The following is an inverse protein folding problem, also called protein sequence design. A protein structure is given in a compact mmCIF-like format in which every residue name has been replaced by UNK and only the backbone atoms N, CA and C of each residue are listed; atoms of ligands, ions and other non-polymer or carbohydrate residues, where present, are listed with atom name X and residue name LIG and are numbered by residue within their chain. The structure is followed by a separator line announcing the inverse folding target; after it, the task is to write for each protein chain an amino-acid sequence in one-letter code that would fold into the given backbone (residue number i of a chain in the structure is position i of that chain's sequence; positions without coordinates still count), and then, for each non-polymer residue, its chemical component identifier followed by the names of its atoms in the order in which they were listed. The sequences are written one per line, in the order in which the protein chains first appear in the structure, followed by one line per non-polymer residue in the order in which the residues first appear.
data_IF_390565686719
#
_entry.id   IF_390565686719
#
_cell.length_a   1.000
_cell.length_b   1.000
_cell.length_c   1.000
_cell.angle_alpha   90.00
_cell.angle_beta   90.00
_cell.angle_gamma   90.00
#
_symmetry.space_group_name_H-M   'P 1'
#
loop_
_entity.id
_entity.type
_entity.pdbx_description
1 polymer ?
#
# COMPACT_ATOMS: atom_id res chain seq x y z
N UNK A 1 15.62 -27.30 21.86
CA UNK A 1 15.09 -28.31 20.78
C UNK A 1 13.34 -27.70 20.34
N UNK A 2 12.75 -28.19 21.04
CA UNK A 2 11.23 -26.88 20.70
C UNK A 2 11.04 -25.32 20.48
N UNK A 3 12.44 -24.69 20.53
CA UNK A 3 11.94 -23.41 20.13
C UNK A 3 12.05 -22.93 18.46
N UNK A 4 12.90 -24.32 18.22
CA UNK A 4 13.45 -24.39 16.82
C UNK A 4 12.24 -24.78 15.85
N UNK A 5 11.46 -25.99 16.98
CA UNK A 5 10.32 -26.28 15.95
C UNK A 5 9.19 -25.85 15.62
N UNK A 6 8.98 -24.92 16.82
CA UNK A 6 8.11 -23.76 17.05
C UNK A 6 7.92 -22.60 16.36
N UNK A 7 9.22 -22.32 15.96
CA UNK A 7 9.54 -21.22 15.17
C UNK A 7 9.66 -21.56 13.35
N UNK A 8 10.01 -23.18 12.99
CA UNK A 8 9.41 -23.53 11.78
C UNK A 8 8.26 -23.50 11.15
N UNK A 9 7.24 -23.79 12.64
CA UNK A 9 5.50 -23.76 12.86
C UNK A 9 5.44 -22.68 12.19
N UNK A 10 5.71 -21.46 13.11
CA UNK A 10 5.36 -20.23 12.82
C UNK A 10 5.78 -19.40 11.17
N UNK A 11 7.33 -19.82 10.78
CA UNK A 11 7.70 -19.70 10.00
C UNK A 11 6.50 -20.03 8.15
N UNK A 12 6.49 -21.67 8.58
CA UNK A 12 5.46 -22.48 7.50
C UNK A 12 4.15 -21.57 7.32
N UNK A 13 3.64 -21.15 9.08
CA UNK A 13 2.33 -20.59 8.77
C UNK A 13 1.97 -19.01 8.03
N UNK A 14 3.06 -18.27 7.71
CA UNK A 14 3.10 -17.39 7.49
C UNK A 14 3.80 -17.81 5.89
N UNK A 15 4.56 -18.21 5.49
CA UNK A 15 4.58 -18.70 3.97
C UNK A 15 3.64 -18.86 3.39
N UNK A 16 3.11 -17.72 2.62
CA UNK A 16 1.71 -17.59 1.90
C UNK A 16 2.37 -17.40 0.52
N UNK A 17 3.21 -16.55 0.01
CA UNK A 17 3.80 -16.37 -0.83
C UNK A 17 2.91 -16.11 -2.29
N UNK A 18 2.17 -14.85 -1.88
CA UNK A 18 1.25 -14.46 -2.29
C UNK A 18 -0.43 -15.36 -3.11
N UNK A 19 -0.34 -16.11 -1.93
CA UNK A 19 -1.43 -17.27 -2.16
C UNK A 19 -2.64 -16.77 -1.05
N UNK A 20 -3.89 -17.29 -1.29
CA UNK A 20 -5.00 -17.15 -0.16
C UNK A 20 -5.17 -15.91 -0.56
N UNK A 21 -7.10 -15.45 -0.05
CA UNK A 21 -7.74 -14.44 -0.61
C UNK A 21 -7.69 -13.56 0.70
N UNK A 22 -6.84 -12.45 0.78
CA UNK A 22 -7.05 -11.52 1.50
C UNK A 22 -8.18 -11.17 2.82
N UNK A 23 -9.59 -11.46 2.15
CA UNK A 23 -11.13 -11.15 3.00
C UNK A 23 -10.90 -12.28 3.97
N UNK A 24 -10.92 -13.91 3.08
CA UNK A 24 -10.91 -14.80 4.27
C UNK A 24 -10.04 -14.47 5.32
N UNK A 25 -8.85 -14.38 4.86
CA UNK A 25 -7.29 -14.60 6.03
C UNK A 25 -8.09 -13.22 6.95
N UNK A 26 -8.26 -12.49 6.71
CA UNK A 26 -8.97 -11.13 7.73
C UNK A 26 -10.11 -11.53 8.65
N UNK A 27 -10.71 -12.54 7.67
CA UNK A 27 -12.36 -12.73 8.40
C UNK A 27 -12.04 -13.38 9.57
N UNK A 28 -11.12 -14.54 9.82
CA UNK A 28 -10.40 -15.33 10.62
C UNK A 28 -9.80 -14.62 11.92
N UNK A 29 -9.22 -13.49 11.44
CA UNK A 29 -8.52 -12.14 12.55
C UNK A 29 -9.58 -10.97 12.54
N UNK A 30 -9.73 -10.27 11.68
CA UNK A 30 -10.55 -9.02 12.14
C UNK A 30 -12.38 -9.37 11.25
N UNK A 31 -13.29 -10.13 11.96
CA UNK A 31 -14.24 -10.04 10.99
C UNK A 31 -14.88 -8.53 10.47
N UNK A 32 -14.60 -7.47 11.34
CA UNK A 32 -15.10 -6.13 11.18
C UNK A 32 -14.15 -5.39 9.85
N UNK A 33 -13.10 -5.75 9.98
CA UNK A 33 -11.98 -5.53 8.36
C UNK A 33 -12.45 -6.02 7.19
N UNK A 34 -12.47 -7.21 7.40
CA UNK A 34 -12.97 -7.79 6.78
C UNK A 34 -13.79 -7.83 5.38
N UNK A 35 -14.73 -7.27 5.90
CA UNK A 35 -16.13 -6.71 5.65
C UNK A 35 -15.90 -5.51 4.73
N UNK A 36 -14.79 -4.41 5.10
CA UNK A 36 -14.38 -3.25 4.45
C UNK A 36 -13.03 -3.44 3.14
N UNK A 37 -12.76 -5.05 3.15
CA UNK A 37 -12.27 -5.07 2.21
C UNK A 37 -12.59 -5.58 0.94
N UNK A 38 -12.27 -4.18 -0.14
CA UNK A 38 -13.03 -4.17 -1.69
C UNK A 38 -11.99 -5.17 -2.58
N UNK A 39 -12.63 -5.64 -3.56
CA UNK A 39 -12.11 -6.16 -4.60
C UNK A 39 -11.15 -4.70 -6.24
N UNK A 40 -11.84 -4.14 -5.78
CA UNK A 40 -11.45 -2.89 -6.53
C UNK A 40 -10.52 -2.26 -6.04
N UNK A 41 -9.92 -1.88 -4.58
CA UNK A 41 -8.66 -1.31 -4.14
C UNK A 41 -7.48 -2.70 -4.23
N UNK A 42 -7.53 -3.77 -4.95
CA UNK A 42 -6.47 -4.40 -4.80
C UNK A 42 -5.73 -5.12 -4.02
N UNK A 43 -6.33 -5.44 -2.90
CA UNK A 43 -5.67 -5.01 -1.20
C UNK A 43 -5.13 -6.60 -1.75
N UNK A 44 -3.43 -6.20 -0.95
CA UNK A 44 -2.66 -7.49 -0.04
C UNK A 44 -2.50 -7.39 1.21
N UNK A 45 -2.87 -8.51 2.49
CA UNK A 45 -2.24 -8.59 3.64
C UNK A 45 -1.53 -9.18 3.74
N UNK A 46 0.00 -8.70 4.86
CA UNK A 46 1.25 -9.04 4.91
C UNK A 46 1.30 -9.27 6.60
N UNK A 47 2.04 -10.63 6.86
CA UNK A 47 2.22 -11.11 7.88
C UNK A 47 3.59 -10.42 8.01
N UNK A 48 3.96 -10.68 9.90
CA UNK A 48 5.59 -10.27 9.94
C UNK A 48 5.60 -10.91 11.27
N UNK A 49 6.73 -11.35 11.96
CA UNK A 49 6.94 -11.99 13.38
C UNK A 49 7.61 -10.66 14.15
N UNK A 50 7.35 -10.63 15.26
CA UNK A 50 7.82 -9.69 16.11
C UNK A 50 7.69 -9.87 17.42
N UNK A 51 8.08 -9.08 17.97
CA UNK A 51 7.66 -9.15 19.63
C UNK A 51 9.06 -9.08 20.32
N UNK A 52 9.30 -8.94 21.58
CA UNK A 52 10.53 -8.69 22.52
C UNK A 52 10.75 -10.09 23.26
N UNK A 53 9.62 -10.62 23.15
CA UNK A 53 9.99 -12.43 23.68
C UNK A 53 9.66 -13.89 22.83
N UNK A 54 10.07 -14.60 23.54
CA UNK A 54 9.82 -15.62 22.54
C UNK A 54 9.07 -16.95 23.35
N UNK A 55 7.53 -17.67 22.59
CA UNK A 55 7.43 -17.60 21.17
C UNK A 55 7.21 -16.20 20.65
N UNK A 56 7.35 -15.67 19.04
CA UNK A 56 7.36 -14.31 18.34
C UNK A 56 5.63 -14.30 18.49
N UNK A 57 5.04 -13.14 18.51
CA UNK A 57 3.80 -12.86 17.82
C UNK A 57 3.81 -12.57 16.51
N UNK A 58 2.65 -12.65 16.10
CA UNK A 58 2.51 -12.31 14.58
C UNK A 58 1.60 -11.16 14.45
N UNK A 59 2.05 -10.39 13.37
CA UNK A 59 1.57 -9.07 13.31
C UNK A 59 1.19 -9.18 11.43
N UNK A 60 0.02 -8.20 11.45
CA UNK A 60 -0.38 -7.78 10.08
C UNK A 60 -0.54 -6.73 9.40
N UNK A 61 -0.65 -6.83 8.39
CA UNK A 61 -0.40 -4.77 7.84
C UNK A 61 -1.24 -4.74 6.35
N UNK A 62 -1.95 -4.00 6.06
CA UNK A 62 -2.94 -4.69 5.31
C UNK A 62 -2.69 -3.40 4.09
N UNK A 63 -2.25 -3.36 2.85
CA UNK A 63 -1.55 -3.22 1.75
C UNK A 63 -2.60 -3.27 0.45
N UNK A 64 -2.56 -1.66 -0.26
CA UNK A 64 -3.66 -1.89 -1.20
C UNK A 64 -2.68 -1.43 -2.69
N UNK A 65 -2.82 -2.44 -3.43
CA UNK A 65 -1.69 -1.88 -4.96
C UNK A 65 -2.25 -1.22 -6.18
N UNK A 66 -3.59 -0.96 -5.95
CA UNK A 66 -4.09 -0.07 -6.85
C UNK A 66 -4.11 1.33 -6.54
N UNK A 67 -3.61 2.16 -7.78
CA UNK A 67 -3.43 4.03 -7.23
C UNK A 67 -4.48 4.19 -6.41
N UNK A 68 -4.30 4.74 -4.89
CA UNK A 68 -5.41 5.58 -4.52
C UNK A 68 -4.94 7.17 -4.05
N UNK A 69 -5.11 8.16 -4.58
CA UNK A 69 -5.28 9.48 -4.27
C UNK A 69 -5.70 10.09 -3.26
N UNK A 70 -4.78 10.72 -2.80
CA UNK A 70 -5.15 11.07 -1.57
C UNK A 70 -6.09 12.85 -2.22
N UNK A 71 -7.00 13.15 -2.12
CA UNK A 71 -7.59 14.73 -3.03
C UNK A 71 -6.96 15.84 -2.07
N UNK A 72 -7.23 15.98 -0.83
CA UNK A 72 -6.71 16.82 0.33
C UNK A 72 -5.39 17.18 0.50
N UNK A 73 -4.76 15.71 0.45
CA UNK A 73 -2.69 15.58 0.40
C UNK A 73 -2.08 16.69 -0.83
N UNK A 74 -2.62 17.05 -1.82
CA UNK A 74 -2.37 17.32 -3.16
C UNK A 74 -2.21 18.85 -3.18
N UNK A 75 -2.92 19.48 -2.20
CA UNK A 75 -3.20 20.79 -2.10
C UNK A 75 -3.38 21.01 -0.66
N UNK A 76 -3.06 21.22 0.26
CA UNK A 76 -3.45 21.41 1.63
C UNK A 76 -3.70 23.16 1.90
N UNK A 77 -5.07 23.79 2.19
CA UNK A 77 -5.69 24.57 1.80
C UNK A 77 -6.54 24.56 3.10
N UNK A 78 -6.60 25.48 3.73
CA UNK A 78 -7.84 26.23 4.48
C UNK A 78 -8.99 26.94 3.35
N UNK A 79 -9.78 25.71 2.95
CA UNK A 79 -10.82 25.83 2.10
C UNK A 79 -11.98 26.93 2.97
N UNK A 80 -12.27 26.76 4.22
CA UNK A 80 -12.86 27.57 4.94
C UNK A 80 -12.57 29.07 4.98
N UNK A 81 -11.41 29.84 5.31
CA UNK A 81 -11.43 30.98 4.40
C UNK A 81 -10.26 31.18 3.42
N UNK A 82 -11.12 31.75 2.27
CA UNK A 82 -11.04 32.49 1.25
C UNK A 82 -9.99 33.62 1.46
N UNK A 83 -8.64 33.47 1.06
CA UNK A 83 -8.22 35.03 0.86
C UNK A 83 -8.81 35.41 -0.40
N UNK A 84 -9.29 36.99 0.29
CA UNK A 84 -9.78 38.02 -0.65
C UNK A 84 -8.59 37.86 -1.41
N UNK A 85 -9.16 37.75 -3.05
CA UNK A 85 -8.20 37.43 -4.35
C UNK A 85 -7.30 38.84 -4.11
N UNK A 86 -6.30 38.43 -3.76
CA UNK A 86 -4.84 39.84 -4.29
C UNK A 86 -5.12 40.28 -5.82
N UNK A 87 -5.90 40.75 -5.73
CA UNK A 87 -5.88 41.75 -7.51
C UNK A 87 -4.55 42.17 -7.91
N UNK A 88 -3.86 42.43 -7.06
CA UNK A 88 -2.36 43.19 -7.23
C UNK A 88 -1.60 42.80 -8.25
N UNK A 89 -1.13 42.87 -9.56
CA UNK A 89 0.20 42.38 -9.80
C UNK A 89 1.83 43.07 -9.16
N UNK A 90 1.82 43.63 -8.14
CA UNK A 90 2.65 44.51 -7.22
C UNK A 90 3.60 43.54 -6.78
N UNK A 91 4.42 42.34 -6.85
CA UNK A 91 5.43 42.27 -5.88
C UNK A 91 5.72 42.83 -4.85
N UNK A 92 5.42 42.79 -4.30
CA UNK A 92 5.83 43.00 -2.35
C UNK A 92 6.87 41.68 -2.07
N UNK A 93 7.89 41.91 -1.96
CA UNK A 93 9.01 40.64 -1.53
C UNK A 93 9.03 40.63 -0.16
N UNK A 94 7.71 40.63 0.25
CA UNK A 94 7.71 40.28 1.71
C UNK A 94 7.11 39.02 1.59
N UNK A 95 8.09 37.78 1.97
CA UNK A 95 7.40 36.72 2.52
C UNK A 95 6.69 36.29 3.56
N UNK A 96 4.89 36.74 3.18
CA UNK A 96 4.05 36.83 4.51
C UNK A 96 4.29 35.18 4.83
N UNK A 97 4.94 34.80 6.46
CA UNK A 97 4.95 33.54 7.07
C UNK A 97 3.47 32.96 6.58
N UNK A 98 2.64 32.12 5.85
CA UNK A 98 1.49 31.39 5.57
C UNK A 98 1.49 30.96 6.52
N UNK A 99 0.08 31.44 7.53
CA UNK A 99 -0.38 30.17 8.38
C UNK A 99 -0.55 29.27 8.01
N UNK A 100 -0.03 27.76 8.47
CA UNK A 100 -0.06 26.99 7.93
C UNK A 100 -1.25 25.71 8.98
N UNK A 101 -1.88 26.45 9.99
CA UNK A 101 -2.87 25.62 10.92
C UNK A 101 -3.65 25.24 10.57
N UNK A 102 -4.61 25.68 9.63
CA UNK A 102 -5.71 24.91 8.83
C UNK A 102 -5.72 24.29 7.56
N UNK A 103 -4.52 23.77 6.95
CA UNK A 103 -4.42 22.80 6.11
C UNK A 103 -4.03 21.58 6.97
N UNK A 104 -4.64 21.03 5.49
CA UNK A 104 -5.23 19.40 5.80
C UNK A 104 -3.73 18.35 6.27
N UNK A 105 -3.38 18.20 7.30
CA UNK A 105 -2.66 17.36 7.64
C UNK A 105 -2.67 16.14 7.93
N UNK A 106 -2.40 15.32 6.71
CA UNK A 106 -2.26 13.63 6.99
C UNK A 106 -1.56 12.98 7.83
N UNK A 107 -2.38 11.93 8.46
CA UNK A 107 -1.83 11.36 9.94
C UNK A 107 -2.53 10.19 9.66
N UNK A 108 -1.13 9.22 9.43
CA UNK A 108 -0.97 7.61 8.87
C UNK A 108 -0.92 6.98 9.94
N UNK A 109 -2.07 6.59 10.97
CA UNK A 109 -2.56 5.52 11.74
C UNK A 109 -2.20 4.09 10.97
N UNK A 110 -1.11 3.79 10.44
CA UNK A 110 -1.26 2.55 9.83
C UNK A 110 -0.42 1.57 9.63
N UNK A 111 -0.12 1.42 11.26
CA UNK A 111 1.22 0.79 11.90
C UNK A 111 0.91 -0.71 11.79
N UNK A 112 1.63 -1.69 11.94
CA UNK A 112 1.54 -2.93 12.44
C UNK A 112 0.55 -3.85 13.34
N UNK A 113 -0.47 -4.45 13.05
CA UNK A 113 -1.53 -5.08 14.08
C UNK A 113 -1.19 -6.29 14.57
N UNK A 114 -1.36 -6.76 15.86
CA UNK A 114 -0.87 -8.10 16.54
C UNK A 114 -2.51 -8.80 15.71
N UNK A 115 -1.95 -9.73 15.53
CA UNK A 115 -2.88 -11.51 15.60
C UNK A 115 -3.17 -11.74 17.03
N UNK A 116 -4.19 -11.07 17.72
CA UNK A 116 -4.41 -11.56 18.98
C UNK A 116 -5.79 -12.31 18.87
N UNK A 117 -5.76 -13.48 19.67
CA UNK A 117 -7.17 -13.81 19.62
C UNK A 117 -8.27 -13.34 20.61
N UNK A 118 -7.58 -12.17 21.26
CA UNK A 118 -8.30 -11.56 22.15
C UNK A 118 -9.16 -10.23 21.55
N UNK A 119 -9.96 -10.75 20.52
CA UNK A 119 -11.40 -10.02 19.72
C UNK A 119 -12.31 -9.28 20.98
N UNK A 120 -11.80 -9.86 22.38
CA UNK A 120 -12.60 -9.41 23.34
C UNK A 120 -12.24 -8.29 24.28
N UNK A 121 -10.97 -8.09 24.50
CA UNK A 121 -10.74 -7.13 25.37
C UNK A 121 -10.84 -5.38 24.32
N UNK A 122 -11.19 -4.79 25.50
CA UNK A 122 -11.12 -3.05 24.95
C UNK A 122 -9.63 -2.83 24.75
N UNK A 123 -9.06 -2.98 23.47
CA UNK A 123 -7.70 -2.08 22.73
C UNK A 123 -7.39 -1.34 23.73
N UNK A 124 -6.80 -2.09 24.80
CA UNK A 124 -5.30 -0.92 25.04
C UNK A 124 -4.24 -0.54 23.66
N UNK A 125 -4.17 0.14 22.64
CA UNK A 125 -3.66 0.15 21.19
C UNK A 125 -2.74 -0.12 21.58
N UNK A 126 -1.66 -1.59 22.37
CA UNK A 126 -0.68 -1.66 21.59
C UNK A 126 0.11 -1.57 20.22
N UNK A 127 0.05 -0.30 19.54
CA UNK A 127 0.72 -0.27 18.06
C UNK A 127 2.07 -0.59 18.77
N UNK A 128 2.45 -1.70 18.28
CA UNK A 128 4.07 -1.90 18.24
C UNK A 128 4.81 -1.51 16.86
N UNK A 129 5.08 0.24 16.67
CA UNK A 129 5.77 0.84 16.35
C UNK A 129 6.12 2.01 16.95
N UNK A 130 6.96 3.22 16.66
CA UNK A 130 7.81 4.02 16.38
C UNK A 130 6.39 4.85 16.33
N UNK A 131 6.03 6.01 17.04
CA UNK A 131 5.13 7.01 17.14
C UNK A 131 5.75 8.07 16.44
N UNK A 132 6.65 7.58 15.23
CA UNK A 132 7.28 8.47 14.38
C UNK A 132 6.29 9.02 13.35
N UNK A 133 5.86 10.18 13.77
CA UNK A 133 5.22 10.65 12.80
C UNK A 133 5.74 10.83 11.01
N UNK A 134 5.30 9.71 10.64
CA UNK A 134 5.98 9.89 9.02
C UNK A 134 5.18 11.31 8.54
N UNK A 135 6.16 12.51 8.50
CA UNK A 135 5.97 13.96 7.57
C UNK A 135 5.47 13.50 6.12
N UNK A 136 4.32 13.98 5.91
CA UNK A 136 3.97 13.73 4.53
C UNK A 136 3.62 15.14 4.24
N UNK A 137 4.95 15.26 2.79
CA UNK A 137 4.74 16.28 1.74
C UNK A 137 3.64 16.30 0.65
N UNK A 138 3.31 17.81 0.75
CA UNK A 138 2.26 17.39 -0.16
C UNK A 138 2.81 17.79 -1.59
N UNK A 139 3.60 18.08 -2.05
CA UNK A 139 4.57 18.01 -3.72
C UNK A 139 4.69 16.39 -3.82
N UNK A 140 4.40 15.98 -4.78
CA UNK A 140 4.69 14.35 -5.02
C UNK A 140 6.13 13.99 -5.83
N UNK A 141 7.00 15.30 -5.99
CA UNK A 141 8.18 15.36 -6.80
C UNK A 141 9.09 14.46 -5.30
N UNK A 142 8.72 15.64 -4.79
CA UNK A 142 9.68 15.76 -3.20
C UNK A 142 9.04 14.68 -2.61
N UNK A 143 8.27 13.78 -2.34
CA UNK A 143 7.66 12.73 -1.88
C UNK A 143 8.87 11.31 -2.88
N UNK A 144 9.17 11.18 -4.02
CA UNK A 144 9.69 10.72 -4.71
C UNK A 144 11.52 11.18 -4.11
N UNK A 145 11.64 12.16 -4.80
CA UNK A 145 13.40 12.42 -3.69
C UNK A 145 13.25 12.17 -2.81
N UNK A 146 12.25 12.51 -1.10
CA UNK A 146 12.56 12.09 -0.13
C UNK A 146 13.15 10.17 -0.10
N UNK A 147 11.71 9.45 -0.55
CA UNK A 147 12.13 8.10 -1.16
C UNK A 147 13.05 7.46 -1.77
N UNK A 148 13.62 7.80 -2.70
CA UNK A 148 14.69 7.70 -2.92
C UNK A 148 16.30 8.04 -2.18
N UNK A 149 16.00 9.05 -1.91
CA UNK A 149 17.25 9.36 -0.72
C UNK A 149 16.87 8.35 0.85
N UNK A 150 15.85 7.86 1.05
CA UNK A 150 15.83 7.01 2.45
C UNK A 150 15.93 5.33 1.80
N UNK A 151 16.37 5.16 0.21
CA UNK A 151 16.59 4.00 -0.41
C UNK A 151 18.01 3.42 -0.47
N UNK A 152 18.69 5.17 -0.62
CA UNK A 152 20.16 5.38 -0.73
C UNK A 152 20.60 4.78 0.83
N UNK A 153 20.10 5.88 1.80
CA UNK A 153 20.83 5.43 3.39
C UNK A 153 20.54 4.18 3.53
N UNK A 154 19.37 3.39 2.87
CA UNK A 154 19.39 1.88 3.48
C UNK A 154 20.22 0.92 2.81
N UNK A 155 20.46 1.31 1.35
CA UNK A 155 21.70 0.22 0.76
C UNK A 155 22.82 0.36 1.73
N UNK A 156 23.29 1.82 2.01
CA UNK A 156 24.58 2.02 2.65
C UNK A 156 24.78 1.17 4.38
N UNK A 157 23.69 1.76 5.14
CA UNK A 157 23.77 0.80 6.37
C UNK A 157 24.00 -0.66 6.07
N UNK A 158 22.97 -1.17 4.89
CA UNK A 158 23.33 -2.46 4.77
C UNK A 158 24.94 -2.75 4.23
N UNK A 159 25.34 -2.32 3.51
CA UNK A 159 26.61 -2.46 2.64
C UNK A 159 27.82 -2.39 3.85
N UNK A 160 27.41 -0.92 4.87
CA UNK A 160 28.46 -1.23 5.96
C UNK A 160 28.25 -1.91 6.86
N UNK A 161 26.66 -2.46 7.66
CA UNK A 161 26.78 -3.73 8.31
C UNK A 161 27.40 -5.15 7.48
N UNK A 162 27.46 -5.07 6.44
CA UNK A 162 27.84 -6.68 5.56
C UNK A 162 29.47 -6.63 6.06
N UNK A 163 30.09 -5.46 5.40
CA UNK A 163 31.56 -4.93 5.87
C UNK A 163 31.73 -5.44 7.09
N UNK A 164 31.73 -4.38 8.38
CA UNK A 164 31.92 -4.77 9.82
C UNK A 164 31.57 -6.18 10.20
N UNK A 165 30.36 -6.92 9.46
CA UNK A 165 30.14 -8.63 10.09
C UNK A 165 31.27 -9.28 9.07
N UNK A 166 31.76 -8.45 8.15
CA UNK A 166 32.74 -9.46 7.65
C UNK A 166 32.21 -10.66 6.64
N UNK A 167 30.99 -10.26 6.11
CA UNK A 167 30.31 -11.07 5.28
C UNK A 167 30.17 -10.09 3.90
N UNK A 168 31.05 -9.57 2.94
CA UNK A 168 31.17 -8.79 2.32
C UNK A 168 32.07 -9.92 1.08
N UNK A 169 31.88 -10.57 0.40
CA UNK A 169 32.30 -11.50 -0.41
C UNK A 169 32.72 -11.03 -1.90
N UNK A 170 33.74 -10.80 -2.49
CA UNK A 170 33.82 -10.62 -3.75
C UNK A 170 33.35 -11.59 -4.64
N UNK A 171 32.83 -11.18 -6.03
CA UNK A 171 31.90 -12.67 -6.48
C UNK A 171 33.25 -13.43 -7.44
N UNK A 172 34.03 -12.63 -7.83
CA UNK A 172 35.36 -13.06 -8.61
C UNK A 172 36.66 -14.14 -7.94
N UNK A 173 36.60 -14.81 -8.14
CA UNK A 173 37.78 -15.63 -8.17
C UNK A 173 39.09 -15.35 -7.70
N UNK A 174 39.76 -14.06 -8.30
CA UNK A 174 41.13 -13.75 -9.23
C UNK A 174 41.06 -13.00 -7.97
N UNK A 175 42.75 -13.03 -7.11
CA UNK A 175 43.16 -12.48 -6.40
C UNK A 175 43.30 -10.88 -6.37
N UNK A 176 43.35 -10.04 -7.40
CA UNK A 176 43.93 -9.05 -8.09
C UNK A 176 42.69 -8.04 -8.00
N UNK A 177 40.95 -9.03 -8.92
CA UNK A 177 40.08 -8.12 -8.42
C UNK A 177 39.29 -7.71 -7.17
N UNK A 178 39.70 -9.22 -6.25
CA UNK A 178 39.12 -9.00 -5.15
C UNK A 178 39.87 -8.40 -4.10
N UNK A 179 41.34 -7.98 -4.44
CA UNK A 179 41.99 -6.47 -3.76
C UNK A 179 41.33 -5.65 -4.34
N UNK A 180 41.13 -4.94 -5.22
CA UNK A 180 40.79 -3.92 -6.04
C UNK A 180 38.91 -3.35 -5.28
N UNK A 181 38.17 -4.54 -5.51
CA UNK A 181 37.29 -4.63 -4.84
C UNK A 181 37.00 -3.84 -3.46
N UNK A 182 37.87 -4.89 -2.57
CA UNK A 182 38.52 -4.39 -1.65
C UNK A 182 38.82 -3.44 -1.26
N UNK A 183 39.53 -2.84 -1.44
CA UNK A 183 40.27 -1.00 -1.84
C UNK A 183 39.15 -0.12 -2.21
N UNK A 184 38.61 -0.59 -3.16
CA UNK A 184 37.57 0.24 -3.56
C UNK A 184 36.19 0.20 -2.57
N UNK A 185 35.83 -0.32 -1.62
CA UNK A 185 34.89 -0.54 -0.75
C UNK A 185 35.45 0.01 0.56
N UNK A 186 36.38 0.03 0.75
CA UNK A 186 37.10 0.93 1.76
C UNK A 186 37.41 2.35 1.65
N UNK A 187 37.43 2.66 0.14
CA UNK A 187 37.20 3.78 0.50
C UNK A 187 35.97 4.58 -0.16
N UNK A 188 35.37 3.68 -0.26
CA UNK A 188 34.06 4.51 -0.36
C UNK A 188 33.28 4.41 1.42
N UNK A 189 33.54 3.73 1.70
CA UNK A 189 33.37 3.83 3.38
C UNK A 189 33.81 4.97 3.89
N UNK A 190 35.27 5.49 3.96
CA UNK A 190 35.93 6.71 4.18
C UNK A 190 35.16 7.47 3.51
N UNK A 191 34.95 8.03 2.31
CA UNK A 191 34.10 9.03 1.82
C UNK A 191 33.01 9.56 2.59
N UNK A 192 32.23 8.44 2.82
CA UNK A 192 30.47 8.19 3.90
C UNK A 192 31.14 8.96 5.27
N UNK A 193 32.54 8.23 6.04
CA UNK A 193 33.18 8.45 6.88
C UNK A 193 33.54 10.07 7.45
N UNK A 194 34.04 10.49 6.34
CA UNK A 194 34.88 12.07 5.88
C UNK A 194 33.67 12.43 5.48
N UNK A 195 32.77 12.86 4.48
CA UNK A 195 32.00 13.51 3.84
C UNK A 195 30.56 13.28 4.07
N UNK A 196 30.33 12.22 5.16
CA UNK A 196 28.57 11.81 5.39
C UNK A 196 27.79 11.09 4.04
N UNK A 197 26.91 11.04 4.42
CA UNK A 197 26.05 10.00 3.11
C UNK A 197 25.76 10.56 1.89
N UNK A 198 25.79 12.27 2.08
CA UNK A 198 25.29 12.41 0.52
C UNK A 198 26.55 13.14 -0.28
N UNK A 199 27.74 12.34 0.14
CA UNK A 199 29.10 12.76 -0.52
C UNK A 199 29.33 11.43 -1.84
N UNK A 200 28.22 10.31 -1.47
CA UNK A 200 28.57 9.28 -2.28
C UNK A 200 27.59 9.10 -2.95
N UNK A 201 27.87 8.99 -4.33
CA UNK A 201 26.33 8.73 -5.45
C UNK A 201 25.76 7.82 -5.61
N UNK A 202 24.57 6.87 -5.78
CA UNK A 202 23.15 5.93 -4.91
C UNK A 202 24.22 5.01 -6.34
N UNK A 203 24.39 5.36 -6.86
CA UNK A 203 25.35 3.96 -8.66
C UNK A 203 26.58 3.61 -7.78
N UNK A 204 27.44 4.40 -7.28
CA UNK A 204 28.81 3.66 -6.64
C UNK A 204 28.85 2.36 -5.81
N UNK A 205 27.96 3.17 -4.95
CA UNK A 205 26.90 2.16 -3.98
C UNK A 205 26.72 0.85 -4.62
N UNK A 206 25.71 0.73 -5.56
CA UNK A 206 25.42 -0.17 -6.68
C UNK A 206 26.14 -0.85 -7.12
N UNK A 207 27.20 -0.43 -7.79
CA UNK A 207 28.64 -0.80 -8.61
C UNK A 207 29.48 -1.86 -7.66
N UNK A 208 29.82 -1.45 -6.21
CA UNK A 208 30.60 -2.17 -5.35
C UNK A 208 29.45 -2.94 -5.13
N UNK A 209 28.54 -3.04 -4.68
CA UNK A 209 27.50 -3.95 -3.80
C UNK A 209 27.33 -5.44 -4.91
N UNK A 210 27.20 -4.83 -6.55
CA UNK A 210 26.94 -5.76 -7.85
C UNK A 210 28.38 -6.60 -7.48
N UNK A 211 29.60 -6.01 -7.59
CA UNK A 211 30.36 -6.54 -6.97
C UNK A 211 31.54 -7.32 -6.30
N UNK A 212 30.73 -7.24 -4.98
CA UNK A 212 30.92 -7.85 -3.40
C UNK A 212 29.92 -8.55 -2.65
N UNK A 213 28.57 -9.01 -3.63
CA UNK A 213 27.88 -9.67 -2.98
C UNK A 213 27.06 -10.50 -4.12
N UNK A 214 26.66 -12.00 -3.71
CA UNK A 214 25.76 -12.38 -4.81
C UNK A 214 24.75 -12.30 -4.70
N UNK A 215 24.22 -11.93 -3.55
CA UNK A 215 22.44 -11.18 -3.15
C UNK A 215 22.46 -10.21 -3.58
N UNK A 216 21.67 -9.81 -4.70
CA UNK A 216 21.12 -8.86 -5.04
C UNK A 216 20.21 -8.02 -3.55
N UNK A 217 20.51 -7.26 -3.29
CA UNK A 217 19.85 -5.60 -1.61
C UNK A 217 18.83 -6.03 -2.46
N UNK A 218 17.77 -5.89 -3.41
CA UNK A 218 16.28 -4.91 -3.98
C UNK A 218 15.60 -6.66 -4.10
N UNK A 219 16.65 -7.61 -5.04
CA UNK A 219 16.12 -9.16 -4.79
C UNK A 219 15.72 -9.53 -3.53
N UNK A 220 16.74 -9.68 -2.73
CA UNK A 220 16.11 -9.83 -1.09
C UNK A 220 15.10 -9.42 -0.59
N UNK A 221 15.23 -7.83 -0.86
CA UNK A 221 13.70 -7.08 -0.53
C UNK A 221 12.78 -7.66 -1.23
N UNK A 222 12.97 -7.56 -2.35
CA UNK A 222 11.29 -8.10 -2.89
C UNK A 222 11.14 -9.71 -2.34
N UNK A 223 11.66 -10.48 -2.59
CA UNK A 223 11.43 -11.74 -1.95
C UNK A 223 11.04 -11.79 -0.36
N UNK A 224 12.09 -11.08 0.35
CA UNK A 224 11.34 -10.82 1.95
C UNK A 224 10.05 -10.38 1.79
N UNK A 225 9.54 -9.32 0.57
CA UNK A 225 8.00 -8.80 0.44
C UNK A 225 6.84 -9.50 0.64
N UNK A 226 7.59 -11.22 -0.25
CA UNK A 226 6.68 -11.83 -0.81
C UNK A 226 6.71 -12.65 -0.23
N UNK A 227 7.01 -13.17 0.32
CA UNK A 227 7.31 -14.59 1.50
C UNK A 227 5.62 -14.68 2.40
N UNK A 228 5.33 -13.37 3.30
CA UNK A 228 4.46 -13.62 4.39
C UNK A 228 3.43 -12.41 3.76
N UNK A 229 3.20 -12.26 2.34
CA UNK A 229 1.88 -11.68 1.66
C UNK A 229 1.22 -12.33 1.42
N UNK A 230 -0.25 -11.68 1.45
CA UNK A 230 -1.05 -12.73 0.87
C UNK A 230 -1.42 -12.56 -1.02
N UNK A 231 -2.68 -13.07 -1.37
CA UNK A 231 -2.94 -12.94 -3.27
C UNK A 231 -3.76 -11.38 -2.91
N UNK A 232 -3.67 -11.15 -4.10
CA UNK A 232 -4.54 -9.63 -4.37
C UNK A 232 -5.95 -9.95 -3.89
N UNK A 233 -6.87 -8.83 -3.23
CA UNK A 233 -8.06 -8.78 -3.71
C UNK A 233 -8.92 -8.91 -4.82
N UNK A 234 -8.11 -8.29 -6.16
CA UNK A 234 -8.65 -8.33 -7.20
C UNK A 234 -8.52 -9.42 -8.40
N UNK A 235 -7.90 -10.33 -7.78
CA UNK A 235 -8.08 -11.75 -8.34
C UNK A 235 -9.70 -13.03 -7.12
N UNK A 236 -10.38 -11.98 -6.62
CA UNK A 236 -11.66 -12.46 -6.08
C UNK A 236 -12.97 -12.00 -7.25
N UNK A 237 -12.85 -13.29 -7.51
CA UNK A 237 -14.54 -13.24 -8.10
C UNK A 237 -15.71 -13.26 -7.27
N UNK A 238 -15.90 -11.62 -6.89
CA UNK A 238 -17.01 -11.37 -6.42
C UNK A 238 -18.10 -11.67 -7.08
N UNK A 239 -19.30 -12.69 -7.18
CA UNK A 239 -20.65 -12.65 -7.82
C UNK A 239 -20.59 -12.33 -9.29
N UNK A 240 -20.09 -13.85 -10.24
CA UNK A 240 -20.38 -13.48 -11.74
C UNK A 240 -22.17 -12.88 -11.64
N UNK A 241 -22.00 -11.55 -12.01
CA UNK A 241 -23.55 -11.07 -12.93
C UNK A 241 -23.57 -12.16 -13.83
N UNK A 242 -23.97 -13.48 -13.61
CA UNK A 242 -24.98 -13.95 -15.13
C UNK A 242 -25.29 -12.70 -15.70
N UNK A 243 -24.60 -12.37 -17.12
CA UNK A 243 -25.24 -11.86 -17.93
C UNK A 243 -26.61 -12.70 -18.01
N UNK A 244 -27.52 -12.32 -18.18
CA UNK A 244 -28.81 -12.75 -18.38
C UNK A 244 -28.99 -12.93 -19.43
N UNK A 245 -28.99 -14.48 -20.08
CA UNK A 245 -29.06 -14.74 -21.50
C UNK A 245 -30.17 -13.90 -22.16
N UNK A 246 -30.17 -13.10 -22.59
CA UNK A 246 -31.53 -12.55 -23.29
C UNK A 246 -32.07 -13.77 -24.53
N UNK A 247 -33.21 -14.08 -23.60
CA UNK A 247 -33.78 -14.54 -24.71
C UNK A 247 -33.94 -13.93 -25.25
N UNK A 248 -34.10 -13.73 -26.56
CA UNK A 248 -34.48 -13.41 -27.59
C UNK A 248 -35.64 -14.60 -27.57
N UNK A 249 -37.12 -13.67 -27.48
CA UNK A 249 -37.96 -14.59 -27.92
C UNK A 249 -38.29 -14.38 -29.04
N UNK A 250 -38.37 -15.44 -29.97
CA UNK A 250 -38.38 -15.40 -31.67
C UNK A 250 -39.98 -15.52 -31.33
N UNK A 251 -40.76 -14.16 -31.80
CA UNK A 251 -41.68 -13.84 -32.15
C UNK A 251 -42.49 -14.06 -33.58
N UNK A 252 -42.30 -15.29 -33.92
CA UNK A 252 -42.86 -15.81 -35.77
C UNK A 252 -43.99 -16.47 -35.39
N UNK A 253 -44.83 -16.47 -35.62
CA UNK A 253 -45.96 -17.03 -36.64
C UNK A 253 -47.02 -17.99 -35.57
N UNK A 254 -47.94 -17.33 -35.01
CA UNK A 254 -49.18 -17.77 -34.89
C UNK A 254 -50.52 -17.16 -35.31
N UNK A 255 -50.64 -16.84 -36.56
CA UNK A 255 -51.64 -15.81 -36.96
C UNK A 255 -52.54 -16.79 -37.90
N UNK A 256 -53.82 -16.56 -38.29
CA UNK A 256 -54.92 -17.75 -38.50
C UNK A 256 -55.05 -19.04 -37.74
N UNK A 257 -56.11 -19.66 -36.88
CA UNK A 257 -57.66 -19.35 -37.03
C UNK A 257 -58.37 -19.20 -35.97
N UNK A 258 -58.99 -18.09 -35.22
CA UNK A 258 -60.29 -18.22 -35.72
C UNK A 258 -61.35 -17.06 -35.51
N UNK A 259 -62.04 -16.95 -36.29
CA UNK A 259 -63.04 -15.43 -36.16
C UNK A 259 -64.16 -16.11 -35.38
N UNK A 260 -64.31 -15.18 -34.39
CA UNK A 260 -66.16 -14.89 -34.20
C UNK A 260 -66.12 -13.71 -33.10
N UNK A 261 -66.34 -12.29 -33.34
CA UNK A 261 -67.22 -11.00 -33.49
C UNK A 261 -68.29 -11.77 -31.69
N UNK A 262 -67.76 -10.46 -31.11
CA UNK A 262 -68.62 -9.58 -30.09
C UNK A 262 -68.31 -8.43 -30.07
N UNK A 263 -69.17 -7.69 -29.81
CA UNK A 263 -69.35 -5.76 -29.54
C UNK A 263 -68.55 -5.14 -27.99
N UNK A 264 -68.10 -4.04 -28.64
CA UNK A 264 -67.83 -2.96 -27.28
C UNK A 264 -69.18 -2.82 -25.68
N UNK A 265 -69.27 -2.33 -25.12
CA UNK A 265 -68.74 -1.26 -24.96
C UNK A 265 -67.90 -0.24 -23.80
N UNK A 266 -66.87 0.22 -23.85
CA UNK A 266 -66.65 2.02 -22.58
C UNK A 266 -66.62 1.78 -21.35
N UNK A 267 -65.48 1.99 -20.20
CA UNK A 267 -65.57 2.84 -19.47
C UNK A 267 -64.16 3.91 -19.49
N UNK A 268 -64.45 5.22 -18.77
CA UNK A 268 -63.81 6.12 -19.44
C UNK A 268 -62.49 6.35 -17.98
N UNK A 269 -61.56 7.04 -18.31
CA UNK A 269 -60.48 7.86 -17.59
C UNK A 269 -60.94 8.31 -16.27
N UNK A 270 -60.08 8.77 -15.12
CA UNK A 270 -59.74 9.79 -14.38
C UNK A 270 -58.67 10.09 -14.11
N UNK A 271 -57.48 10.88 -14.55
CA UNK A 271 -56.34 11.01 -13.29
C UNK A 271 -56.54 12.59 -13.09
N UNK A 272 -56.56 12.72 -11.67
CA UNK A 272 -56.45 13.87 -11.27
C UNK A 272 -55.18 14.43 -10.11
N UNK A 273 -54.83 15.69 -10.95
CA UNK A 273 -53.48 16.84 -10.64
C UNK A 273 -54.04 17.24 -9.50
N UNK A 274 -52.71 17.66 -8.65
CA UNK A 274 -53.24 18.87 -7.74
C UNK A 274 -52.08 20.00 -8.25
N UNK A 275 -53.08 21.29 -7.57
CA UNK A 275 -53.06 22.19 -8.54
C UNK A 275 -51.86 23.11 -7.61
N UNK A 276 -50.74 24.07 -8.01
CA UNK A 276 -49.82 24.59 -7.32
C UNK A 276 -50.11 25.69 -7.12
N UNK A 277 -50.43 26.40 -5.46
CA UNK A 277 -50.62 27.48 -5.30
C UNK A 277 -49.24 28.90 -5.13
N UNK A 278 -48.58 29.58 -5.51
CA UNK A 278 -47.50 30.07 -5.72
C UNK A 278 -48.10 31.29 -4.32
N UNK A 279 -47.23 32.03 -3.67
CA UNK A 279 -47.39 33.07 -2.96
C UNK A 279 -45.77 33.16 -2.92
#
# INVERSE_FOLDING_TARGET
MWNVALFQHFKRLINIRRQGEPRQIVRYINPKEAELLDAAAGINVRFRLGGVKFPPEIYYKIFTHRHIEDLCANSPRDYTKLPAKRTSHIKSDDLQEEDYSGWYRRIENNGWRPVCETFLRPAENVIMGDKKESEFHFSKLKRRQDMEKKRKIRKIEWMQQMYYAGNLEAKSTNYETVGLIQTATKGLLRTIEDGGIDSVMEWEVDEVLNWTNTLNFDEYIANWKEIATSNSSANFKSFRFEEAQEKICDYEDILEEEKETQKDPSFETIYEEPPFTKA
#
